data_IF_092616223456
#
_entry.id   IF_092616223456
#
_cell.length_a   1.000
_cell.length_b   1.000
_cell.length_c   1.000
_cell.angle_alpha   90.00
_cell.angle_beta   90.00
_cell.angle_gamma   90.00
#
_symmetry.space_group_name_H-M   'P 1'
#
loop_
_entity.id
_entity.type
_entity.pdbx_description
1 polymer ?
#
# COMPACT_ATOMS: atom_id res chain seq x y z
N UNK A 1 -8.10 -10.68 23.47
CA UNK A 1 -6.99 -9.22 23.34
C UNK A 1 -7.39 -8.78 21.74
N UNK A 2 -8.16 -7.69 22.01
CA UNK A 2 -8.68 -7.14 20.57
C UNK A 2 -7.26 -6.10 20.25
N UNK A 3 -7.07 -6.36 19.03
CA UNK A 3 -5.93 -5.19 17.97
C UNK A 3 -6.69 -4.67 17.87
N UNK A 4 -7.96 -4.07 17.14
CA UNK A 4 -8.71 -3.05 16.60
C UNK A 4 -9.84 -3.52 15.77
N UNK A 5 -10.54 -3.05 15.22
CA UNK A 5 -11.82 -3.12 14.99
C UNK A 5 -11.86 -3.10 12.98
N UNK A 6 -12.48 -4.18 12.38
CA UNK A 6 -12.21 -3.86 11.11
C UNK A 6 -12.99 -2.92 10.30
N UNK A 7 -12.16 -1.99 9.35
CA UNK A 7 -12.77 -0.82 8.75
C UNK A 7 -13.26 -1.00 7.55
N UNK A 8 -13.83 -0.68 6.81
CA UNK A 8 -14.37 -0.40 5.33
C UNK A 8 -14.05 0.82 4.57
N UNK A 9 -13.70 1.65 5.53
CA UNK A 9 -13.48 2.88 4.79
C UNK A 9 -12.46 3.60 5.70
N UNK A 10 -11.72 3.32 6.31
CA UNK A 10 -10.33 4.26 6.79
C UNK A 10 -10.44 5.31 6.26
N UNK A 11 -9.69 6.45 6.83
CA UNK A 11 -9.71 8.07 6.51
C UNK A 11 -7.91 8.01 5.89
N UNK A 12 -7.45 6.75 7.13
CA UNK A 12 -6.07 7.32 7.09
C UNK A 12 -5.23 5.16 6.73
N UNK A 13 -4.63 5.39 5.99
CA UNK A 13 -4.53 3.67 5.90
C UNK A 13 -3.03 3.86 6.34
N UNK A 14 -1.81 3.27 7.53
CA UNK A 14 -0.53 3.09 7.41
C UNK A 14 0.20 2.44 6.74
N UNK A 15 0.98 1.67 6.71
CA UNK A 15 2.30 0.61 6.00
C UNK A 15 1.15 0.28 4.85
N UNK A 16 0.95 1.32 3.86
CA UNK A 16 0.27 1.34 2.72
C UNK A 16 1.88 1.22 1.80
N UNK A 17 1.97 -0.22 0.66
CA UNK A 17 2.84 -0.20 -0.21
C UNK A 17 2.20 1.19 -1.26
N UNK A 18 2.53 1.74 -1.94
CA UNK A 18 2.62 2.80 -2.76
C UNK A 18 2.95 2.30 -4.02
N UNK A 19 1.90 2.21 -5.13
CA UNK A 19 1.65 1.98 -6.72
C UNK A 19 2.52 0.28 -6.72
N UNK A 20 3.60 -0.25 -6.32
CA UNK A 20 3.87 -1.64 -7.04
C UNK A 20 3.41 -2.62 -6.16
N UNK A 21 3.90 -3.30 -6.67
CA UNK A 21 3.76 -5.13 -6.61
C UNK A 21 4.65 -5.27 -5.22
N UNK A 22 3.63 -5.93 -4.30
CA UNK A 22 4.32 -5.70 -3.09
C UNK A 22 5.12 -7.18 -2.84
N UNK A 23 6.87 -6.57 -2.48
CA UNK A 23 7.80 -7.56 -2.67
C UNK A 23 8.43 -7.35 -4.02
N UNK A 24 8.37 -6.39 -4.77
CA UNK A 24 9.35 -6.26 -6.22
C UNK A 24 10.65 -5.64 -5.80
N UNK A 25 10.52 -4.57 -4.64
CA UNK A 25 11.84 -4.37 -4.38
C UNK A 25 12.15 -4.85 -2.72
N UNK A 26 13.55 -5.30 -2.59
CA UNK A 26 14.09 -5.98 -1.41
C UNK A 26 14.05 -4.74 -0.24
N UNK A 27 13.53 -4.72 0.65
CA UNK A 27 14.15 -4.02 1.67
C UNK A 27 14.26 -4.32 2.84
N UNK A 28 15.00 -3.09 3.50
CA UNK A 28 15.66 -3.37 5.23
C UNK A 28 14.43 -3.98 6.32
N UNK A 29 14.92 -4.23 7.59
CA UNK A 29 14.21 -5.14 8.71
C UNK A 29 13.05 -3.43 8.89
N UNK A 30 13.11 -2.27 8.35
CA UNK A 30 12.18 -1.08 8.86
C UNK A 30 10.87 -1.14 7.63
N UNK A 31 11.56 -1.94 6.56
CA UNK A 31 10.81 -1.73 5.46
C UNK A 31 11.00 -0.80 4.63
N UNK A 32 12.23 -0.05 5.02
CA UNK A 32 13.20 0.79 3.68
C UNK A 32 13.50 0.09 2.67
N UNK A 33 13.34 0.43 1.21
CA UNK A 33 13.98 0.18 0.14
C UNK A 33 15.26 -0.27 -0.25
N UNK A 34 15.92 -1.17 -0.21
CA UNK A 34 17.43 -1.13 -0.36
C UNK A 34 17.79 -0.42 -1.78
N UNK A 35 18.59 0.04 -1.86
CA UNK A 35 19.73 0.98 -3.28
C UNK A 35 20.71 -0.19 -2.99
N UNK A 36 21.31 0.11 -4.90
CA UNK A 36 22.33 -0.21 -5.55
C UNK A 36 22.82 0.99 -6.35
N UNK A 37 24.30 0.91 -6.52
CA UNK A 37 25.05 1.60 -7.45
C UNK A 37 24.99 1.15 -8.44
N UNK A 38 24.68 1.66 -10.12
CA UNK A 38 24.57 0.39 -11.06
C UNK A 38 25.30 1.34 -12.18
N UNK A 39 26.63 0.98 -13.19
CA UNK A 39 27.17 1.82 -13.70
C UNK A 39 26.15 1.59 -15.01
N UNK A 40 25.34 2.72 -15.39
CA UNK A 40 25.03 3.05 -16.88
C UNK A 40 26.00 3.42 -17.97
N UNK A 41 26.20 2.32 -18.99
CA UNK A 41 27.03 2.75 -20.26
C UNK A 41 26.56 3.83 -21.21
N UNK A 42 27.62 4.37 -21.67
CA UNK A 42 27.27 4.74 -22.71
C UNK A 42 26.49 4.99 -23.66
N UNK A 43 25.17 5.47 -23.78
CA UNK A 43 24.22 5.52 -24.88
C UNK A 43 24.40 6.01 -25.88
N UNK A 44 24.29 5.35 -27.67
CA UNK A 44 24.63 6.28 -28.67
C UNK A 44 23.09 4.88 -29.53
N UNK A 45 22.87 6.25 -30.42
CA UNK A 45 21.92 6.16 -31.61
C UNK A 45 22.55 6.58 -32.81
N UNK A 46 21.63 5.88 -33.96
CA UNK A 46 21.98 5.79 -35.21
C UNK A 46 21.03 7.25 -35.77
N UNK A 47 22.30 7.81 -36.03
CA UNK A 47 21.43 9.13 -37.21
C UNK A 47 21.70 9.45 -38.36
N UNK A 48 20.47 9.30 -39.46
CA UNK A 48 20.73 10.17 -40.74
C UNK A 48 21.42 11.12 -40.44
N UNK A 49 22.24 11.89 -41.22
CA UNK A 49 22.77 13.18 -41.01
C UNK A 49 23.19 13.54 -42.52
N UNK A 50 22.61 14.28 -43.47
CA UNK A 50 22.27 14.80 -44.59
C UNK A 50 23.10 15.75 -44.71
N UNK A 51 24.08 15.80 -45.51
CA UNK A 51 25.08 17.32 -45.78
C UNK A 51 24.49 18.15 -46.72
N UNK A 52 23.91 19.14 -45.94
CA UNK A 52 23.47 20.28 -46.80
C UNK A 52 23.60 21.07 -47.80
N UNK A 53 25.17 20.38 -48.13
CA UNK A 53 26.14 21.46 -49.23
C UNK A 53 26.24 19.61 -50.83
N UNK A 54 26.06 18.88 -50.39
CA UNK A 54 26.58 17.79 -51.27
C UNK A 54 25.03 16.86 -51.23
N UNK A 55 24.02 16.93 -50.06
CA UNK A 55 22.89 16.34 -50.36
C UNK A 55 23.70 14.65 -49.89
N UNK A 56 24.24 14.31 -49.61
CA UNK A 56 24.58 12.52 -48.92
C UNK A 56 24.43 12.47 -48.09
N UNK A 57 23.82 11.20 -47.48
CA UNK A 57 23.05 11.14 -46.06
C UNK A 57 24.11 10.17 -45.95
N UNK A 58 24.86 10.43 -44.43
CA UNK A 58 25.84 9.30 -43.73
C UNK A 58 25.13 8.76 -42.21
N UNK A 59 24.89 7.71 -42.03
CA UNK A 59 24.44 7.03 -41.16
C UNK A 59 25.62 7.32 -39.59
N UNK A 60 25.31 8.27 -38.88
CA UNK A 60 26.59 8.29 -37.54
C UNK A 60 26.24 8.33 -36.03
N UNK A 61 27.06 7.45 -35.31
CA UNK A 61 26.66 7.07 -33.99
C UNK A 61 26.74 8.20 -33.04
N UNK A 62 25.29 8.89 -33.08
CA UNK A 62 25.33 10.11 -31.95
C UNK A 62 25.12 9.54 -30.10
N UNK A 63 25.99 10.56 -29.29
CA UNK A 63 26.00 10.31 -28.04
C UNK A 63 24.80 10.79 -27.78
N UNK A 64 23.53 9.80 -26.99
CA UNK A 64 22.22 9.96 -26.40
C UNK A 64 22.87 10.65 -24.95
N UNK A 65 23.29 9.58 -24.37
CA UNK A 65 23.91 9.40 -22.69
C UNK A 65 25.15 9.44 -22.21
N UNK A 66 25.66 10.14 -21.36
CA UNK A 66 26.72 9.75 -21.49
C UNK A 66 26.58 8.92 -19.99
N UNK A 67 27.64 7.39 -19.92
CA UNK A 67 28.20 7.45 -18.85
C UNK A 67 28.08 7.65 -17.43
N UNK A 68 26.95 6.80 -16.41
CA UNK A 68 27.28 7.34 -15.31
C UNK A 68 27.05 6.41 -13.88
N UNK A 69 26.98 6.66 -13.15
CA UNK A 69 26.70 5.65 -12.17
C UNK A 69 25.32 6.22 -11.51
N UNK A 70 24.23 5.19 -11.10
CA UNK A 70 22.74 5.76 -11.00
C UNK A 70 22.44 4.92 -9.62
N UNK A 71 21.87 5.77 -8.76
CA UNK A 71 21.48 4.66 -7.75
C UNK A 71 20.21 4.15 -8.16
N UNK A 72 19.95 2.82 -7.79
CA UNK A 72 18.55 2.08 -8.03
C UNK A 72 17.96 1.33 -7.31
N UNK A 73 17.01 0.90 -6.87
CA UNK A 73 16.33 0.11 -5.82
C UNK A 73 17.12 -1.23 -6.17
N UNK A 74 16.96 -2.33 -4.89
CA UNK A 74 17.16 -3.43 -5.67
C UNK A 74 16.24 -4.40 -6.10
N UNK A 75 15.66 -4.92 -7.09
CA UNK A 75 14.79 -5.76 -7.68
C UNK A 75 14.90 -6.97 -6.73
N UNK A 76 14.10 -7.74 -6.30
CA UNK A 76 13.79 -8.92 -5.70
C UNK A 76 14.10 -9.61 -6.71
N UNK A 77 14.91 -11.09 -6.47
CA UNK A 77 14.85 -12.15 -7.35
C UNK A 77 13.53 -12.68 -7.70
N UNK A 78 12.42 -12.80 -6.39
CA UNK A 78 11.30 -13.85 -7.00
C UNK A 78 10.70 -13.15 -7.91
N UNK A 79 10.45 -11.79 -8.31
CA UNK A 79 9.71 -11.22 -8.99
C UNK A 79 9.19 -11.35 -10.67
N UNK A 80 7.92 -11.59 -10.35
CA UNK A 80 7.87 -12.03 -11.49
C UNK A 80 6.97 -10.48 -12.41
N UNK A 81 7.28 -10.16 -13.28
CA UNK A 81 6.92 -9.05 -13.94
C UNK A 81 5.46 -9.30 -15.04
N UNK A 82 5.06 -10.52 -15.30
CA UNK A 82 4.14 -11.56 -15.54
C UNK A 82 2.91 -11.18 -14.91
N UNK A 83 3.13 -11.34 -13.65
CA UNK A 83 2.14 -11.82 -12.69
C UNK A 83 1.01 -10.43 -12.98
N UNK A 84 -0.09 -10.49 -12.61
CA UNK A 84 -0.97 -9.41 -12.65
C UNK A 84 -0.90 -8.69 -11.28
N UNK A 85 -0.63 -7.39 -10.94
CA UNK A 85 -0.73 -6.96 -9.69
C UNK A 85 -2.70 -7.01 -9.09
N UNK A 86 -3.16 -7.60 -8.11
CA UNK A 86 -3.83 -7.13 -7.40
C UNK A 86 -3.36 -6.52 -5.92
N UNK A 87 -4.73 -5.24 -6.10
CA UNK A 87 -4.34 -4.40 -4.86
C UNK A 87 -4.73 -5.12 -3.83
N UNK A 88 -4.29 -4.23 -2.62
CA UNK A 88 -3.99 -5.22 -1.07
C UNK A 88 -5.89 -5.00 -0.91
N UNK A 89 -6.13 -3.87 -1.22
CA UNK A 89 -7.89 -3.90 -1.06
C UNK A 89 -8.47 -5.09 -1.79
N UNK A 90 -8.20 -5.22 -3.14
CA UNK A 90 -8.87 -6.03 -3.69
C UNK A 90 -8.15 -8.49 -3.21
N UNK A 91 -7.68 -7.77 -2.30
CA UNK A 91 -6.93 -9.60 -1.98
C UNK A 91 -7.45 -9.34 -0.51
N UNK A 92 -8.66 -10.72 -0.35
CA UNK A 92 -8.61 -11.49 0.82
C UNK A 92 -8.30 -11.42 1.70
N UNK A 93 -6.93 -11.72 1.54
CA UNK A 93 -5.91 -11.83 3.24
C UNK A 93 -5.52 -10.66 3.92
N UNK A 94 -6.26 -9.53 3.30
CA UNK A 94 -5.90 -8.21 4.41
C UNK A 94 -7.29 -7.65 4.25
N UNK A 95 -6.98 -6.88 5.51
CA UNK A 95 -8.24 -5.97 5.96
C UNK A 95 -7.80 -5.05 6.38
N UNK A 96 -8.08 -3.75 6.76
CA UNK A 96 -8.08 -2.31 7.31
C UNK A 96 -8.65 -2.28 8.38
N UNK A 97 -7.76 -2.69 9.92
CA UNK A 97 -8.03 -2.39 11.37
C UNK A 97 -8.08 -1.20 11.26
N UNK A 98 -8.85 -0.67 11.87
CA UNK A 98 -9.22 0.73 12.80
C UNK A 98 -8.72 0.83 14.41
N UNK A 99 -7.58 1.03 13.95
CA UNK A 99 -6.72 1.34 15.58
C UNK A 99 -7.49 2.73 16.57
N UNK A 100 -7.67 3.39 16.41
CA UNK A 100 -8.30 4.43 16.70
C UNK A 100 -8.99 5.24 16.13
N UNK A 101 -10.25 6.17 16.74
CA UNK A 101 -11.11 7.17 16.39
C UNK A 101 -12.70 6.43 16.66
N UNK A 102 -13.51 6.62 15.80
CA UNK A 102 -15.01 6.34 15.90
C UNK A 102 -15.86 5.44 14.76
N UNK A 103 -15.32 3.91 15.23
CA UNK A 103 -15.83 3.39 14.21
C UNK A 103 -17.39 2.58 14.33
N UNK A 104 -18.13 2.20 13.30
CA UNK A 104 -19.21 1.62 13.34
C UNK A 104 -19.33 -0.47 12.84
N UNK A 105 -19.80 -0.98 14.36
CA UNK A 105 -19.51 -2.27 14.64
C UNK A 105 -20.91 -2.84 14.35
N UNK A 106 -21.28 -3.83 14.27
CA UNK A 106 -22.32 -4.70 14.50
C UNK A 106 -22.30 -5.32 16.06
N UNK A 107 -23.88 -5.15 16.75
CA UNK A 107 -24.25 -5.28 17.97
C UNK A 107 -24.98 -6.41 17.75
N UNK A 108 -24.89 -7.27 19.10
CA UNK A 108 -25.83 -8.32 19.67
C UNK A 108 -27.11 -7.43 20.10
N UNK A 109 -27.91 -6.66 19.85
CA UNK A 109 -29.04 -6.03 20.70
C UNK A 109 -28.48 -5.63 22.04
N UNK A 110 -26.98 -5.95 22.82
CA UNK A 110 -26.82 -5.69 24.31
C UNK A 110 -26.52 -4.60 24.49
N UNK A 111 -25.44 -3.82 23.87
CA UNK A 111 -24.90 -2.71 23.89
C UNK A 111 -25.60 -1.56 23.78
N UNK A 112 -25.58 -0.87 25.24
CA UNK A 112 -26.10 0.45 25.86
C UNK A 112 -25.52 1.39 25.39
N UNK A 113 -25.78 2.78 24.70
CA UNK A 113 -25.43 4.05 24.44
C UNK A 113 -24.82 4.61 26.13
N UNK A 114 -23.11 5.35 25.86
CA UNK A 114 -22.49 4.99 27.23
C UNK A 114 -22.01 4.47 28.15
N UNK A 115 -22.10 3.01 27.80
CA UNK A 115 -21.71 1.86 27.85
C UNK A 115 -20.42 1.25 27.67
N UNK A 116 -20.33 0.23 27.80
CA UNK A 116 -19.09 -0.86 26.77
C UNK A 116 -19.18 -1.85 26.15
N UNK A 117 -18.52 -2.37 25.21
CA UNK A 117 -18.60 -3.32 24.62
C UNK A 117 -16.68 -3.90 24.43
N UNK A 118 -17.09 -5.46 24.02
CA UNK A 118 -16.47 -6.04 23.71
C UNK A 118 -16.60 -6.92 22.80
N UNK A 119 -15.73 -7.63 21.73
CA UNK A 119 -15.81 -8.46 21.05
C UNK A 119 -16.51 -9.78 21.37
N UNK A 120 -17.60 -10.58 20.95
CA UNK A 120 -18.36 -11.84 21.50
C UNK A 120 -18.19 -12.34 20.61
N UNK A 121 -18.57 -13.46 20.07
CA UNK A 121 -18.65 -14.43 19.06
C UNK A 121 -19.04 -13.93 17.72
N UNK A 122 -18.00 -14.71 16.77
CA UNK A 122 -17.85 -13.76 15.74
C UNK A 122 -17.61 -12.62 15.21
N UNK A 123 -17.39 -12.08 17.01
CA UNK A 123 -16.41 -10.39 16.16
C UNK A 123 -17.93 -9.70 16.57
N UNK A 124 -18.83 -10.07 16.95
CA UNK A 124 -20.25 -9.06 16.88
C UNK A 124 -20.08 -8.43 18.58
N UNK A 125 -20.15 -7.32 18.63
CA UNK A 125 -20.05 -6.44 19.79
C UNK A 125 -20.93 -6.83 20.54
N UNK A 126 -20.62 -7.31 22.07
CA UNK A 126 -21.38 -7.54 23.02
C UNK A 126 -21.51 -6.66 24.12
N UNK A 127 -22.38 -6.23 25.03
CA UNK A 127 -22.33 -5.78 26.23
C UNK A 127 -20.75 -5.70 27.36
N UNK A 128 -20.02 -5.28 27.67
CA UNK A 128 -19.37 -5.30 29.06
C UNK A 128 -18.84 -4.14 29.62
N UNK A 129 -18.63 -4.57 31.03
CA UNK A 129 -18.14 -3.70 31.83
C UNK A 129 -16.85 -3.00 31.91
N UNK A 130 -16.08 -3.11 30.38
CA UNK A 130 -15.00 -2.37 30.05
C UNK A 130 -14.85 -2.84 28.56
N UNK A 131 -13.95 -2.18 27.91
CA UNK A 131 -13.61 -2.29 26.82
C UNK A 131 -13.23 -1.02 25.47
N UNK A 132 -14.05 -1.16 24.14
CA UNK A 132 -14.80 0.17 23.89
C UNK A 132 -15.80 0.87 23.96
N UNK A 133 -16.05 2.01 23.84
CA UNK A 133 -16.76 3.17 24.82
C UNK A 133 -18.43 2.61 23.83
N UNK A 134 -19.18 3.14 23.93
CA UNK A 134 -20.60 3.21 22.81
C UNK A 134 -20.78 4.21 22.66
N UNK A 135 -20.60 5.06 21.86
CA UNK A 135 -20.75 6.44 21.81
C UNK A 135 -22.83 6.72 21.08
N UNK A 136 -22.97 6.03 19.78
CA UNK A 136 -24.28 5.97 19.93
C UNK A 136 -24.91 4.69 19.09
N UNK A 137 -26.35 4.31 19.20
CA UNK A 137 -26.69 3.59 18.57
C UNK A 137 -27.89 4.09 16.85
N UNK A 138 -26.80 3.24 16.11
CA UNK A 138 -26.88 3.99 14.70
C UNK A 138 -28.59 3.53 14.45
N UNK A 139 -28.92 1.96 14.31
CA UNK A 139 -29.96 1.28 14.29
C UNK A 139 -30.23 -0.01 15.25
N UNK A 140 -30.66 -1.02 14.87
CA UNK A 140 -31.19 -1.96 15.47
C UNK A 140 -30.26 -3.39 15.69
N UNK A 141 -28.69 -2.96 15.02
CA UNK A 141 -27.75 -4.27 14.85
C UNK A 141 -26.62 -3.09 14.82
N UNK A 142 -26.67 -1.84 14.90
CA UNK A 142 -25.04 -1.25 14.40
C UNK A 142 -25.22 -0.26 15.89
N UNK A 143 -23.78 -0.11 16.22
CA UNK A 143 -23.16 0.99 17.39
C UNK A 143 -22.00 1.54 16.67
N UNK A 144 -21.78 2.85 17.33
CA UNK A 144 -20.68 3.38 16.52
C UNK A 144 -19.90 3.56 17.87
N UNK A 145 -19.13 2.85 18.21
CA UNK A 145 -17.42 2.66 19.07
C UNK A 145 -16.76 4.07 18.86
N UNK A 146 -15.84 3.97 20.13
CA UNK A 146 -14.50 4.71 20.47
C UNK A 146 -13.87 3.70 20.57
N UNK A 147 -12.78 3.72 19.32
CA UNK A 147 -11.42 2.74 19.57
C UNK A 147 -10.44 4.26 19.71
N UNK A 148 -9.91 3.51 20.75
CA UNK A 148 -8.29 4.42 21.50
C UNK A 148 -7.59 3.34 22.43
#
# INVERSE_FOLDING_TARGET
YILGVVSANPCIEGDVYSDDWQGKYLTDVFGQRLTQTVHIPARYEEQEITDPETGETTTENVLIEDEHDAVQWVLNPDYDPEQEYISREDRKEWSAIGMMGKLVVVDDGTCEVNGYCKAGVNGIATKADDGYRVMARIDDTHIRVLVR
#
